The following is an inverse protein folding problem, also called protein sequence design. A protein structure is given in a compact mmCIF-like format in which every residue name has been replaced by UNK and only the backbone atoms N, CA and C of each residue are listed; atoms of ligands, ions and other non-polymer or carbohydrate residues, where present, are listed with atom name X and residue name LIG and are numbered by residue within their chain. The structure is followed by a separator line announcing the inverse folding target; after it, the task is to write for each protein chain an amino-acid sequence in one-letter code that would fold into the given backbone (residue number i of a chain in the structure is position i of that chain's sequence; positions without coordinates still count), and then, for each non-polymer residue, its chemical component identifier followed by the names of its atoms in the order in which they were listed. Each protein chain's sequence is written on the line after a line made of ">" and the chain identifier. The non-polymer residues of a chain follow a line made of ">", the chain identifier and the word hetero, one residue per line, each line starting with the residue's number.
data_IF_094239784829
#
_entry.id   IF_094239784829
#
_cell.length_a   1.000
_cell.length_b   1.000
_cell.length_c   1.000
_cell.angle_alpha   90.00
_cell.angle_beta   90.00
_cell.angle_gamma   90.00
#
_symmetry.space_group_name_H-M   'P 1'
#
loop_
_entity.id
_entity.type
_entity.pdbx_description
1 polymer ?
#
# COMPACT_ATOMS: atom_id res chain seq x y z
N UNK A 1 6.68 4.93 13.91
CA UNK A 1 5.98 4.82 14.97
C UNK A 1 4.72 5.39 15.26
N UNK A 2 3.47 4.95 14.77
CA UNK A 2 2.38 6.40 14.98
C UNK A 2 1.44 6.15 16.67
N UNK A 3 0.90 7.27 17.05
CA UNK A 3 0.72 7.35 18.03
C UNK A 3 -0.31 5.89 18.68
N UNK A 4 -0.96 5.58 17.95
CA UNK A 4 -1.42 4.01 18.42
C UNK A 4 -0.74 2.54 18.90
N UNK A 5 0.38 2.94 18.48
CA UNK A 5 1.79 2.02 18.85
C UNK A 5 2.06 1.07 17.02
N UNK A 6 1.73 1.12 16.33
CA UNK A 6 1.59 0.41 15.22
C UNK A 6 3.24 1.03 14.35
N UNK A 7 3.40 0.42 13.63
CA UNK A 7 4.67 0.80 13.29
C UNK A 7 4.46 0.17 11.73
N UNK A 8 4.83 1.30 10.89
CA UNK A 8 4.59 1.62 9.44
C UNK A 8 6.43 1.34 9.14
N UNK A 9 7.03 0.42 7.97
CA UNK A 9 8.36 0.30 7.73
C UNK A 9 8.25 0.31 6.22
N UNK A 10 8.88 1.24 5.94
CA UNK A 10 8.81 1.52 4.42
C UNK A 10 10.25 1.56 3.61
N UNK A 11 10.52 0.56 2.97
CA UNK A 11 11.74 0.51 2.17
C UNK A 11 11.54 1.72 0.41
N UNK A 12 12.42 1.91 0.13
CA UNK A 12 12.18 2.48 -1.33
C UNK A 12 13.25 2.17 -2.13
N UNK A 13 13.25 1.54 -3.46
CA UNK A 13 14.90 1.51 -4.02
C UNK A 13 14.36 1.69 -5.38
N UNK A 14 15.68 1.75 -5.92
CA UNK A 14 15.26 2.07 -7.84
C UNK A 14 15.12 0.48 -8.40
N UNK A 15 13.72 0.31 -9.43
CA UNK A 15 12.59 -0.47 -9.68
C UNK A 15 13.65 -1.32 -10.25
N UNK A 16 14.91 -1.23 -10.74
CA UNK A 16 15.75 -2.01 -11.78
C UNK A 16 16.57 -3.30 -11.02
N UNK A 17 16.69 -2.39 -9.67
CA UNK A 17 17.41 -2.88 -8.67
C UNK A 17 17.00 -3.60 -7.87
N UNK A 18 15.79 -3.65 -8.19
CA UNK A 18 15.03 -4.81 -6.76
C UNK A 18 14.88 -6.03 -7.62
N UNK A 19 15.12 -6.58 -6.89
CA UNK A 19 14.32 -8.54 -7.13
C UNK A 19 12.72 -8.32 -7.72
N UNK A 20 12.30 -8.73 -8.71
CA UNK A 20 10.61 -9.13 -8.88
C UNK A 20 9.99 -9.23 -7.33
N UNK A 21 10.52 -10.28 -6.23
CA UNK A 21 9.63 -10.62 -4.89
C UNK A 21 9.95 -8.98 -3.91
N UNK A 22 11.00 -8.25 -4.48
CA UNK A 22 11.07 -7.62 -3.44
C UNK A 22 10.01 -6.25 -4.09
N UNK A 23 9.51 -6.23 -5.01
CA UNK A 23 8.32 -5.19 -5.52
C UNK A 23 7.22 -5.18 -5.12
N UNK A 24 6.59 -6.38 -4.93
CA UNK A 24 5.50 -6.78 -4.02
C UNK A 24 5.44 -7.28 -2.81
N UNK A 25 6.05 -7.22 -2.15
CA UNK A 25 6.49 -7.35 -0.53
C UNK A 25 5.11 -5.85 -0.04
N UNK A 26 4.42 -6.19 0.01
CA UNK A 26 3.43 -5.00 0.84
C UNK A 26 2.72 -6.09 1.72
N UNK A 27 2.85 -6.02 3.21
CA UNK A 27 1.88 -6.73 4.03
C UNK A 27 1.44 -5.74 4.87
N UNK A 28 0.29 -5.80 5.80
CA UNK A 28 0.07 -5.50 6.88
C UNK A 28 -0.55 -6.23 7.45
N UNK A 29 0.02 -5.88 9.12
CA UNK A 29 -0.07 -7.64 9.62
C UNK A 29 -0.57 -6.55 10.97
N UNK A 30 -1.78 -7.14 11.87
CA UNK A 30 -2.27 -7.14 12.88
C UNK A 30 -2.83 -8.09 14.02
N UNK A 31 -3.02 -8.11 14.57
CA UNK A 31 -3.04 -9.04 15.68
C UNK A 31 -4.67 -9.90 15.20
N UNK A 32 -5.49 -9.90 14.52
CA UNK A 32 -6.20 -10.42 13.97
C UNK A 32 -5.61 -11.59 12.77
N UNK A 33 -4.54 -11.31 12.51
CA UNK A 33 -4.42 -11.71 11.11
C UNK A 33 -3.84 -10.54 10.04
N UNK A 34 -3.29 -11.30 8.54
CA UNK A 34 -2.43 -10.35 8.03
C UNK A 34 -3.04 -10.13 6.41
N UNK A 35 -2.84 -9.34 5.93
CA UNK A 35 -3.17 -9.19 4.34
C UNK A 35 -1.68 -8.73 3.77
N UNK A 36 -1.64 -9.87 2.79
CA UNK A 36 -0.39 -9.40 1.96
C UNK A 36 -1.06 -9.72 0.50
N UNK A 37 0.27 -9.41 -0.34
CA UNK A 37 -0.21 -9.74 -1.74
C UNK A 37 0.48 -10.95 -2.39
N UNK A 38 -0.64 -11.56 -2.98
CA UNK A 38 -0.85 -13.28 -3.30
C UNK A 38 0.25 -13.20 -4.34
N UNK A 39 1.33 -14.46 -4.34
CA UNK A 39 2.38 -14.76 -5.05
C UNK A 39 1.59 -15.15 -6.49
N UNK A 40 0.58 -15.53 -6.33
CA UNK A 40 -0.34 -16.05 -7.56
C UNK A 40 -0.59 -15.11 -8.66
N UNK A 41 -0.58 -13.73 -7.87
CA UNK A 41 -0.73 -12.22 -8.31
C UNK A 41 0.22 -11.62 -9.20
N UNK A 42 1.63 -12.49 -9.74
CA UNK A 42 2.18 -12.17 -10.14
C UNK A 42 2.41 -12.62 -11.77
N UNK A 43 2.16 -11.45 -12.49
CA UNK A 43 2.11 -11.34 -13.64
C UNK A 43 3.07 -11.61 -14.38
N UNK A 44 3.64 -12.52 -15.55
CA UNK A 44 4.48 -12.57 -16.79
C UNK A 44 4.95 -11.34 -17.45
N UNK A 45 4.67 -10.23 -16.48
CA UNK A 45 5.30 -9.13 -17.29
C UNK A 45 6.50 -8.74 -16.75
N UNK A 46 7.35 -8.08 -17.60
CA UNK A 46 8.74 -7.81 -17.18
C UNK A 46 8.73 -6.14 -17.25
N UNK A 47 7.03 -5.55 -17.31
CA UNK A 47 7.17 -4.08 -17.67
C UNK A 47 7.10 -3.37 -15.90
N UNK A 48 7.91 -2.45 -15.82
CA UNK A 48 7.83 -1.58 -14.49
C UNK A 48 6.57 -1.20 -14.26
N UNK A 49 5.70 -0.57 -15.46
CA UNK A 49 4.38 -0.29 -15.06
C UNK A 49 3.24 -1.31 -14.25
N UNK A 50 3.67 -2.88 -14.65
CA UNK A 50 2.55 -3.47 -13.86
C UNK A 50 2.95 -3.99 -12.53
N UNK A 51 3.61 -3.15 -11.97
CA UNK A 51 3.51 -2.77 -10.49
C UNK A 51 3.19 -2.25 -9.55
N UNK A 52 1.57 -2.07 -10.32
CA UNK A 52 0.49 -1.34 -10.13
C UNK A 52 -0.35 -1.81 -9.79
N UNK A 53 0.04 -3.15 -10.05
CA UNK A 53 -1.63 -4.44 -10.07
C UNK A 53 -1.20 -5.22 -8.92
N UNK A 54 -2.14 -5.64 -8.45
CA UNK A 54 -1.81 -6.35 -7.17
C UNK A 54 -2.15 -7.91 -7.57
N UNK A 55 -3.24 -7.97 -8.42
CA UNK A 55 -3.59 -9.08 -8.74
C UNK A 55 -4.55 -10.16 -7.86
N UNK A 56 -4.42 -9.77 -6.70
CA UNK A 56 -4.80 -10.64 -5.35
C UNK A 56 -3.97 -10.39 -4.87
N UNK A 57 -4.95 -10.64 -3.32
CA UNK A 57 -4.69 -10.34 -1.98
C UNK A 57 -4.90 -11.63 -1.02
N UNK A 58 -4.30 -11.91 -0.39
CA UNK A 58 -3.81 -13.14 0.86
C UNK A 58 -4.47 -12.52 1.60
N UNK A 59 -5.69 -12.56 2.51
CA UNK A 59 -5.92 -12.58 3.77
C UNK A 59 -6.32 -13.50 5.03
N UNK A 60 -5.06 -13.46 5.85
CA UNK A 60 -4.78 -14.22 7.07
C UNK A 60 -5.72 -14.16 8.23
N UNK A 61 -6.42 -15.23 8.66
CA UNK A 61 -6.99 -15.40 9.98
C UNK A 61 -5.96 -15.77 10.98
N UNK A 62 -5.62 -14.61 11.88
CA UNK A 62 -4.70 -15.78 13.16
C UNK A 62 -5.83 -15.88 14.29
N UNK A 63 -6.77 -15.96 14.50
CA UNK A 63 -7.60 -17.01 15.29
C UNK A 63 -7.50 -18.50 15.35
N UNK A 64 -7.45 -19.42 16.62
CA UNK A 64 -7.14 -19.93 16.85
C UNK A 64 -8.23 -20.87 17.13
N UNK A 65 -8.56 -22.22 17.23
CA UNK A 65 -9.64 -22.74 17.46
C UNK A 65 -9.43 -23.40 18.89
N UNK A 66 -10.10 -24.14 19.86
CA UNK A 66 -9.58 -24.98 20.87
C UNK A 66 -8.68 -25.94 21.12
N UNK A 67 -8.70 -26.33 20.12
CA UNK A 67 -7.10 -27.51 19.16
C UNK A 67 -5.91 -26.39 19.19
N UNK A 68 -5.90 -25.21 19.01
CA UNK A 68 -4.66 -24.47 18.60
C UNK A 68 -4.65 -24.38 17.29
N UNK A 69 -5.47 -24.59 15.88
CA UNK A 69 -5.30 -24.89 14.73
C UNK A 69 -6.66 -23.71 14.30
N UNK A 70 -6.00 -22.59 12.98
CA UNK A 70 -6.45 -21.52 12.44
C UNK A 70 -7.71 -21.89 12.63
N UNK A 71 -9.01 -21.11 13.46
CA UNK A 71 -10.21 -21.31 12.84
C UNK A 71 -10.74 -21.24 11.85
N UNK A 72 -9.89 -20.63 11.04
CA UNK A 72 -10.71 -20.08 9.21
C UNK A 72 -9.34 -20.25 8.33
N UNK A 73 -9.34 -20.66 7.59
CA UNK A 73 -8.76 -20.77 6.05
C UNK A 73 -8.52 -19.33 5.75
N UNK A 74 -7.41 -19.09 5.37
CA UNK A 74 -6.57 -18.34 4.11
C UNK A 74 -8.26 -17.88 3.18
N UNK A 75 -8.09 -16.31 3.20
CA UNK A 75 -8.91 -15.99 1.55
C UNK A 75 -8.23 -15.60 0.87
N UNK A 76 -8.23 -15.93 -0.49
CA UNK A 76 -7.91 -15.34 -1.72
C UNK A 76 -8.91 -13.96 -2.42
N UNK A 77 -8.05 -13.26 -2.36
CA UNK A 77 -9.37 -12.14 -2.71
C UNK A 77 -8.69 -11.34 -4.02
N UNK A 78 -9.37 -12.06 -5.31
CA UNK A 78 -9.36 -11.74 -6.67
C UNK A 78 -9.56 -10.20 -6.67
N UNK A 79 -8.01 -9.34 -7.59
CA UNK A 79 -8.34 -8.28 -7.65
C UNK A 79 -7.92 -8.16 -9.39
N UNK A 80 -8.07 -8.88 -9.60
CA UNK A 80 -7.75 -9.13 -11.36
C UNK A 80 -8.32 -8.11 -12.20
N UNK A 81 -9.45 -7.04 -11.92
CA UNK A 81 -10.41 -6.14 -12.18
C UNK A 81 -9.66 -4.78 -12.04
N UNK A 82 -8.63 -4.88 -11.19
CA UNK A 82 -8.21 -3.39 -11.02
C UNK A 82 -7.36 -2.71 -12.48
N UNK A 83 -7.88 -1.29 -12.48
CA UNK A 83 -7.46 -0.75 -13.82
C UNK A 83 -5.68 -1.03 -14.05
N UNK A 84 -5.52 -0.78 -15.34
CA UNK A 84 -3.69 -0.61 -15.37
C UNK A 84 -3.77 0.53 -15.34
N UNK A 85 -2.38 1.20 -15.32
CA UNK A 85 -1.33 2.42 -14.88
C UNK A 85 -2.46 3.91 -15.48
N UNK A 86 -2.77 3.38 -16.62
CA UNK A 86 -3.46 4.37 -17.63
C UNK A 86 -4.75 4.66 -17.40
N UNK A 87 -5.46 3.34 -16.93
CA UNK A 87 -6.75 3.36 -16.23
C UNK A 87 -6.84 4.32 -14.86
N UNK A 88 -6.08 4.15 -13.79
CA UNK A 88 -5.35 4.78 -13.03
C UNK A 88 -5.48 6.44 -13.02
N UNK A 89 -5.01 6.38 -14.29
CA UNK A 89 -4.57 8.13 -14.17
C UNK A 89 -5.83 8.91 -15.00
N UNK A 90 -6.57 7.87 -15.98
CA UNK A 90 -7.80 8.65 -16.14
C UNK A 90 -8.85 8.71 -15.30
N UNK A 91 -8.59 7.69 -14.34
CA UNK A 91 -9.93 8.14 -13.27
C UNK A 91 -9.73 9.37 -12.45
N UNK A 92 -7.97 9.66 -12.00
CA UNK A 92 -7.42 10.38 -11.88
C UNK A 92 -8.06 11.88 -12.17
N UNK A 93 -7.65 11.75 -13.34
CA UNK A 93 -8.41 13.00 -14.15
C UNK A 93 -9.47 13.61 -14.11
N UNK A 94 -10.53 12.55 -14.22
CA UNK A 94 -12.03 12.43 -14.25
C UNK A 94 -12.11 12.53 -12.83
N UNK A 95 -12.09 12.66 -11.91
CA UNK A 95 -11.81 12.66 -10.49
C UNK A 95 -12.01 14.02 -10.10
N UNK A 96 -10.79 14.28 -10.59
CA UNK A 96 -10.22 15.86 -10.38
C UNK A 96 -10.99 16.88 -11.60
N UNK A 97 -11.40 16.59 -12.68
CA UNK A 97 -12.36 17.44 -13.36
C UNK A 97 -13.65 17.70 -12.58
N UNK A 98 -14.38 16.51 -12.15
CA UNK A 98 -15.60 16.27 -11.59
C UNK A 98 -15.53 17.48 -10.47
N UNK A 99 -14.42 17.68 -9.62
CA UNK A 99 -14.07 17.67 -8.31
C UNK A 99 -14.45 19.26 -8.66
N UNK A 100 -13.99 19.89 -9.65
CA UNK A 100 -13.87 21.09 -10.14
C UNK A 100 -14.97 21.77 -10.52
N UNK A 101 -16.21 20.93 -11.22
CA UNK A 101 -16.86 20.85 -12.26
C UNK A 101 -18.30 21.40 -10.94
N UNK A 102 -18.37 20.46 -10.10
CA UNK A 102 -19.37 20.06 -8.53
C UNK A 102 -18.68 20.63 -7.24
N UNK A 103 -17.79 21.49 -7.38
CA UNK A 103 -17.16 22.48 -6.11
C UNK A 103 -17.25 21.41 -5.00
N UNK A 104 -16.26 20.11 -5.46
CA UNK A 104 -16.17 18.89 -4.13
C UNK A 104 -15.27 19.37 -3.29
N UNK A 105 -15.73 19.74 -2.26
CA UNK A 105 -14.84 19.72 -0.92
C UNK A 105 -13.40 18.84 -1.02
N UNK A 106 -12.08 19.33 -1.32
CA UNK A 106 -10.88 18.72 -1.20
C UNK A 106 -9.98 18.70 -0.19
N UNK A 107 -10.76 19.37 1.14
CA UNK A 107 -9.68 19.75 2.21
C UNK A 107 -9.15 18.16 2.64
N UNK A 108 -10.19 17.03 3.01
CA UNK A 108 -9.16 15.94 3.72
C UNK A 108 -8.10 15.38 2.48
N UNK A 109 -8.27 15.73 1.18
CA UNK A 109 -7.26 15.31 0.21
C UNK A 109 -6.18 16.08 0.11
N UNK A 110 -6.43 17.42 0.65
CA UNK A 110 -5.19 18.13 0.55
C UNK A 110 -4.56 18.00 1.87
N UNK A 111 -5.20 18.07 3.05
CA UNK A 111 -4.62 17.46 4.51
C UNK A 111 -3.62 16.53 4.52
N UNK A 112 -4.24 15.58 4.02
CA UNK A 112 -3.75 13.65 3.19
C UNK A 112 -2.41 13.90 2.51
N UNK A 113 -2.36 15.09 1.60
CA UNK A 113 -1.11 15.21 0.74
C UNK A 113 0.12 16.24 1.52
N UNK A 114 -0.61 16.93 2.27
CA UNK A 114 0.33 18.08 3.48
C UNK A 114 1.20 16.56 3.97
N UNK A 115 0.48 15.99 5.09
CA UNK A 115 0.82 14.98 6.16
C UNK A 115 1.46 13.98 5.05
N UNK A 116 1.59 13.48 3.95
CA UNK A 116 2.20 12.67 3.44
C UNK A 116 3.67 13.37 2.71
N UNK A 117 3.41 14.37 2.38
CA UNK A 117 4.76 15.48 2.36
C UNK A 117 5.32 15.55 3.73
N UNK A 118 5.10 15.95 4.47
CA UNK A 118 5.56 16.02 5.86
C UNK A 118 6.15 14.94 6.56
N UNK A 119 5.80 13.39 6.13
CA UNK A 119 6.52 12.24 5.93
C UNK A 119 7.61 12.32 5.42
N UNK A 120 7.73 12.55 4.51
CA UNK A 120 8.57 12.34 3.65
C UNK A 120 9.81 13.47 3.87
N UNK A 121 9.64 14.74 4.08
CA UNK A 121 10.66 15.43 4.21
C UNK A 121 11.50 15.12 5.97
N UNK A 122 10.60 14.49 6.81
CA UNK A 122 11.13 14.64 8.23
C UNK A 122 11.74 13.13 7.96
N UNK A 123 11.70 12.19 6.73
CA UNK A 123 12.69 11.51 6.78
C UNK A 123 13.97 11.66 5.99
N UNK A 124 13.90 12.48 5.27
CA UNK A 124 14.85 13.40 4.69
C UNK A 124 15.75 14.32 5.97
N UNK A 125 15.03 15.06 6.30
CA UNK A 125 15.80 15.50 7.69
C UNK A 125 16.46 14.07 8.60
N UNK A 126 15.51 13.03 8.74
CA UNK A 126 16.22 12.20 9.70
C UNK A 126 17.42 11.76 9.43
N UNK A 127 17.66 11.45 8.48
CA UNK A 127 18.77 10.85 7.11
C UNK A 127 19.84 11.75 7.17
N UNK A 128 19.67 13.08 6.70
CA UNK A 128 21.12 14.16 7.27
C UNK A 128 21.46 14.22 8.75
N UNK A 129 20.35 14.11 9.25
CA UNK A 129 20.90 14.15 10.89
C UNK A 129 21.26 13.18 11.54
N UNK A 130 20.85 11.69 11.43
CA UNK A 130 21.08 10.52 11.97
C UNK A 130 20.08 10.36 12.99
N UNK A 131 19.09 11.67 13.49
CA UNK A 131 18.06 11.43 14.76
C UNK A 131 16.64 11.10 14.13
N UNK A 132 15.86 10.46 14.74
CA UNK A 132 14.83 10.48 15.02
C UNK A 132 13.62 12.08 14.80
N UNK A 133 12.62 11.96 14.20
CA UNK A 133 12.12 13.33 13.98
C UNK A 133 10.45 12.85 14.12
N UNK A 134 10.39 13.87 14.98
CA UNK A 134 9.03 13.76 15.01
C UNK A 134 7.87 14.31 14.74
N UNK A 135 6.74 14.26 14.29
CA UNK A 135 6.10 14.57 13.12
C UNK A 135 4.68 15.78 14.23
#
# INVERSE_FOLDING_TARGET
>A
TFDDGSVGWYEAGWGPMMSETAFFIKDVIGPKGSVSISDDAKGDSDNVEDHTKTGGLLLHHAEHDSRGEFAKPDELINTSDEPDHDGLCLMEQEYFLKAIQEDVDLSDHMRDAVNSLRIVLAADESYRTGKTVKL
#
